data_IF_834755799903
#
_entry.id   IF_834755799903
#
_cell.length_a   1.000
_cell.length_b   1.000
_cell.length_c   1.000
_cell.angle_alpha   90.00
_cell.angle_beta   90.00
_cell.angle_gamma   90.00
#
_symmetry.space_group_name_H-M   'P 1'
#
loop_
_entity.id
_entity.type
_entity.pdbx_description
1 polymer ?
#
# COMPACT_ATOMS: atom_id res chain seq x y z
N UNK A 1 59.83 57.59 -15.22
CA UNK A 1 58.63 58.27 -16.12
C UNK A 1 57.31 57.63 -15.20
N UNK A 2 56.34 58.44 -14.89
CA UNK A 2 55.05 58.23 -14.78
C UNK A 2 54.43 57.42 -14.14
N UNK A 3 53.47 57.98 -12.86
CA UNK A 3 52.77 57.46 -11.99
C UNK A 3 50.97 57.51 -13.06
N UNK A 4 50.89 55.77 -13.00
CA UNK A 4 49.14 55.17 -13.09
C UNK A 4 48.83 54.33 -12.31
N UNK A 5 48.00 54.95 -11.25
CA UNK A 5 46.47 54.87 -10.72
C UNK A 5 45.81 53.40 -11.27
N UNK A 6 45.17 53.25 -10.48
CA UNK A 6 44.42 51.48 -11.15
C UNK A 6 43.85 51.13 -9.55
N UNK A 7 43.37 51.56 -8.99
CA UNK A 7 41.97 51.40 -8.16
C UNK A 7 41.78 49.89 -7.62
N UNK A 8 41.82 48.93 -6.31
CA UNK A 8 41.44 48.04 -5.77
C UNK A 8 39.80 48.08 -6.40
N UNK A 9 38.88 47.04 -6.95
CA UNK A 9 37.71 46.86 -7.14
C UNK A 9 37.23 45.79 -6.46
N UNK A 10 36.78 46.00 -5.25
CA UNK A 10 36.20 45.66 -3.85
C UNK A 10 34.74 44.46 -4.51
N UNK A 11 35.60 43.08 -5.06
CA UNK A 11 34.26 42.41 -4.97
C UNK A 11 33.49 41.84 -3.96
N UNK A 12 32.48 43.11 -3.68
CA UNK A 12 31.37 42.40 -3.49
C UNK A 12 30.58 40.95 -3.61
N UNK A 13 31.05 39.88 -2.47
CA UNK A 13 29.95 39.06 -2.79
C UNK A 13 29.03 38.98 -2.86
N UNK A 14 28.24 38.88 -4.08
CA UNK A 14 26.25 38.83 -3.85
C UNK A 14 26.23 37.32 -3.19
N UNK A 15 25.09 37.37 -2.45
CA UNK A 15 24.42 36.14 -1.89
C UNK A 15 23.83 35.41 -3.12
N UNK A 16 24.11 34.60 -4.41
CA UNK A 16 23.29 33.87 -4.56
C UNK A 16 21.77 33.81 -4.04
N UNK A 17 20.93 34.46 -4.81
CA UNK A 17 19.44 33.96 -4.62
C UNK A 17 18.82 32.80 -4.81
N UNK A 18 18.36 31.98 -4.46
CA UNK A 18 17.29 31.38 -4.45
C UNK A 18 16.93 30.43 -5.53
N UNK A 19 17.27 29.30 -6.19
CA UNK A 19 16.84 28.35 -7.37
C UNK A 19 16.67 26.94 -6.19
N UNK A 20 16.27 26.70 -5.11
CA UNK A 20 15.85 25.66 -4.31
C UNK A 20 14.50 25.24 -4.37
N UNK A 21 13.75 25.09 -5.48
CA UNK A 21 12.38 24.52 -5.04
C UNK A 21 12.25 23.76 -6.62
N UNK A 22 12.62 23.07 -7.67
CA UNK A 22 12.61 22.57 -8.48
C UNK A 22 12.49 21.00 -8.84
N UNK A 23 13.60 20.68 -7.74
CA UNK A 23 13.73 19.33 -8.16
C UNK A 23 12.56 18.33 -7.27
N UNK A 24 11.66 18.72 -6.39
CA UNK A 24 10.33 18.03 -5.81
C UNK A 24 10.05 17.26 -6.93
N UNK A 25 8.91 17.92 -7.94
CA UNK A 25 8.20 17.42 -8.88
C UNK A 25 8.94 16.19 -9.63
N UNK A 26 10.43 16.57 -9.84
CA UNK A 26 10.76 15.91 -10.64
C UNK A 26 11.02 13.99 -10.18
N UNK A 27 11.33 14.15 -8.66
CA UNK A 27 11.72 12.84 -8.11
C UNK A 27 10.55 12.39 -7.44
N UNK A 28 9.24 12.65 -7.65
CA UNK A 28 7.58 12.00 -7.64
C UNK A 28 7.48 11.62 -8.72
N UNK A 29 7.87 12.42 -10.12
CA UNK A 29 7.24 11.58 -11.33
C UNK A 29 8.28 10.28 -11.90
N UNK A 30 9.58 10.38 -11.08
CA UNK A 30 10.42 9.49 -11.45
C UNK A 30 10.57 7.85 -10.73
N UNK A 31 9.60 8.65 -9.40
CA UNK A 31 9.46 7.77 -8.52
C UNK A 31 7.98 6.78 -9.05
N UNK A 32 7.01 7.72 -9.48
CA UNK A 32 5.92 7.05 -10.32
C UNK A 32 6.02 6.20 -11.59
N UNK A 33 6.97 6.75 -12.56
CA UNK A 33 7.68 5.86 -13.08
C UNK A 33 8.53 4.54 -12.88
N UNK A 34 8.97 4.63 -12.39
CA UNK A 34 9.64 3.44 -11.63
C UNK A 34 8.62 2.48 -11.21
N UNK A 35 7.46 2.74 -10.30
CA UNK A 35 6.28 1.87 -10.24
C UNK A 35 5.45 1.21 -11.08
N UNK A 36 5.75 1.80 -12.26
CA UNK A 36 5.00 1.40 -13.69
C UNK A 36 5.94 0.38 -14.19
N UNK A 37 7.19 0.61 -14.35
CA UNK A 37 7.85 -0.58 -14.91
C UNK A 37 8.65 -1.51 -14.15
N UNK A 38 7.57 -1.44 -13.03
CA UNK A 38 8.29 -2.44 -12.34
C UNK A 38 7.15 -3.14 -12.20
N UNK A 39 5.60 -2.69 -12.64
CA UNK A 39 4.09 -3.58 -12.48
C UNK A 39 4.27 -3.88 -14.24
N UNK A 40 4.81 -3.22 -15.39
CA UNK A 40 5.10 -3.83 -16.22
C UNK A 40 5.79 -4.96 -16.25
N UNK A 41 7.14 -5.06 -16.01
CA UNK A 41 7.93 -6.31 -15.02
C UNK A 41 7.38 -7.74 -14.41
N UNK A 42 6.60 -7.31 -13.80
CA UNK A 42 5.66 -8.39 -12.99
C UNK A 42 4.60 -8.77 -14.42
N UNK A 43 4.03 -8.21 -14.63
CA UNK A 43 3.07 -8.47 -15.99
C UNK A 43 3.60 -9.03 -16.76
N UNK A 44 4.71 -8.98 -17.46
CA UNK A 44 5.80 -9.38 -18.50
C UNK A 44 6.21 -11.29 -17.18
N UNK A 45 6.59 -11.23 -15.87
CA UNK A 45 6.96 -12.23 -15.85
C UNK A 45 5.30 -13.96 -15.65
N UNK A 46 3.85 -12.64 -15.18
CA UNK A 46 3.18 -13.51 -15.55
C UNK A 46 3.00 -14.06 -16.91
N UNK A 47 2.88 -13.15 -17.77
CA UNK A 47 3.04 -13.97 -19.41
C UNK A 47 3.59 -15.01 -19.57
N UNK A 48 4.98 -14.53 -19.19
CA UNK A 48 6.41 -16.20 -19.18
C UNK A 48 5.86 -16.92 -18.11
N UNK A 49 5.34 -17.19 -17.32
CA UNK A 49 4.59 -17.93 -16.45
C UNK A 49 3.62 -18.95 -16.87
N UNK A 50 2.64 -18.37 -17.72
CA UNK A 50 2.10 -18.96 -18.52
C UNK A 50 2.01 -19.81 -19.56
N UNK A 51 3.37 -19.02 -20.56
CA UNK A 51 3.60 -19.75 -21.26
C UNK A 51 4.29 -20.90 -20.66
N UNK A 52 5.33 -21.03 -20.06
CA UNK A 52 5.76 -22.25 -19.23
C UNK A 52 5.16 -23.13 -18.50
N UNK A 53 3.66 -22.82 -18.08
CA UNK A 53 3.01 -24.19 -17.76
C UNK A 53 2.02 -24.68 -19.12
N UNK A 54 1.85 -24.17 -19.93
CA UNK A 54 1.52 -24.33 -21.45
C UNK A 54 2.44 -25.76 -21.93
N UNK A 55 3.34 -25.29 -21.63
CA UNK A 55 4.43 -26.03 -22.34
C UNK A 55 4.99 -27.25 -21.54
N UNK A 56 5.18 -26.86 -20.50
CA UNK A 56 4.82 -28.56 -19.39
C UNK A 56 3.63 -29.61 -19.80
N UNK A 57 2.84 -28.63 -20.19
CA UNK A 57 1.23 -29.63 -20.25
C UNK A 57 1.74 -30.31 -21.67
N UNK A 58 2.48 -29.80 -22.50
CA UNK A 58 2.44 -30.42 -23.77
C UNK A 58 3.52 -31.61 -23.41
N UNK A 59 4.36 -31.01 -22.90
CA UNK A 59 5.61 -32.06 -22.89
C UNK A 59 5.19 -33.17 -21.89
N UNK A 60 4.49 -33.18 -21.00
CA UNK A 60 3.39 -34.56 -20.14
C UNK A 60 2.44 -34.81 -21.41
N UNK A 61 1.99 -34.29 -22.23
CA UNK A 61 1.26 -35.25 -23.35
C UNK A 61 2.31 -35.76 -24.44
N UNK A 62 3.63 -35.44 -24.50
CA UNK A 62 4.56 -35.87 -25.26
C UNK A 62 5.22 -37.07 -24.71
N UNK A 63 5.60 -37.05 -23.08
CA UNK A 63 6.19 -38.24 -22.59
C UNK A 63 5.09 -39.07 -22.96
N UNK A 64 3.77 -38.73 -22.44
CA UNK A 64 2.93 -40.23 -22.45
C UNK A 64 2.85 -40.75 -23.74
N UNK A 65 3.13 -40.26 -25.08
CA UNK A 65 2.47 -40.44 -26.51
C UNK A 65 4.03 -41.73 -26.51
N UNK A 66 5.27 -41.40 -26.27
CA UNK A 66 6.73 -41.85 -26.22
C UNK A 66 6.58 -42.81 -25.44
N UNK A 67 5.91 -43.15 -24.23
CA UNK A 67 6.47 -43.89 -23.62
C UNK A 67 4.34 -45.44 -23.90
N UNK A 68 3.79 -44.81 -24.87
CA UNK A 68 2.45 -45.68 -25.81
C UNK A 68 3.48 -46.12 -26.97
N UNK A 69 4.63 -45.80 -27.40
CA UNK A 69 5.15 -45.85 -28.69
C UNK A 69 6.61 -46.92 -27.68
N UNK A 70 6.60 -47.42 -26.69
CA UNK A 70 7.85 -47.86 -25.91
C UNK A 70 9.03 -47.15 -26.12
N UNK A 71 9.00 -45.61 -26.58
CA UNK A 71 10.16 -44.83 -26.51
C UNK A 71 10.34 -44.56 -24.98
N UNK A 72 10.88 -45.27 -24.07
CA UNK A 72 11.42 -45.02 -22.62
C UNK A 72 12.05 -43.92 -22.77
N UNK A 73 13.46 -43.38 -23.45
CA UNK A 73 14.29 -42.67 -23.41
C UNK A 73 14.04 -41.19 -24.16
N UNK A 74 12.78 -41.29 -24.79
CA UNK A 74 11.86 -39.98 -25.17
C UNK A 74 11.20 -39.54 -24.53
N UNK A 75 10.76 -40.48 -23.65
CA UNK A 75 9.38 -40.04 -22.38
C UNK A 75 10.82 -39.70 -21.13
N UNK A 76 11.20 -40.18 -20.54
CA UNK A 76 12.14 -39.57 -19.83
C UNK A 76 12.70 -38.01 -20.44
N UNK A 77 13.23 -37.77 -21.24
CA UNK A 77 13.91 -36.82 -21.51
C UNK A 77 12.75 -35.77 -21.64
N UNK A 78 11.63 -35.72 -21.85
CA UNK A 78 10.32 -35.12 -22.05
C UNK A 78 9.99 -34.46 -20.46
N UNK A 79 10.08 -35.50 -19.86
CA UNK A 79 9.95 -35.32 -18.11
C UNK A 79 11.38 -34.70 -17.58
N UNK A 80 12.71 -34.93 -18.18
CA UNK A 80 12.89 -34.12 -17.14
C UNK A 80 13.05 -32.55 -17.83
N UNK A 81 12.68 -32.49 -19.21
CA UNK A 81 12.68 -30.81 -19.55
C UNK A 81 11.33 -30.21 -19.09
N UNK A 82 10.44 -30.94 -18.64
CA UNK A 82 9.65 -29.97 -18.17
C UNK A 82 9.88 -29.93 -16.65
N UNK A 83 10.48 -30.90 -15.52
CA UNK A 83 11.43 -30.43 -14.22
C UNK A 83 12.45 -29.62 -14.61
N UNK A 84 13.24 -28.72 -15.82
CA UNK A 84 13.63 -27.98 -15.76
C UNK A 84 12.70 -26.32 -15.63
N UNK A 85 11.41 -26.55 -16.49
CA UNK A 85 10.40 -25.23 -16.67
C UNK A 85 9.58 -25.54 -15.18
N UNK A 86 9.87 -26.20 -14.22
CA UNK A 86 9.27 -26.34 -12.92
C UNK A 86 10.39 -25.52 -12.48
N UNK A 87 11.28 -25.48 -12.36
CA UNK A 87 12.46 -24.73 -11.62
C UNK A 87 12.54 -23.65 -12.44
N UNK A 88 12.30 -23.43 -13.54
CA UNK A 88 12.30 -21.93 -13.92
C UNK A 88 11.15 -21.14 -13.26
N UNK A 89 10.19 -21.80 -13.24
CA UNK A 89 8.61 -21.25 -12.66
C UNK A 89 8.85 -20.74 -11.13
N UNK A 90 10.06 -21.58 -10.41
CA UNK A 90 10.01 -21.18 -8.87
C UNK A 90 10.74 -19.80 -8.93
N UNK A 91 12.08 -19.62 -10.01
CA UNK A 91 12.56 -18.61 -10.23
C UNK A 91 11.78 -17.32 -10.16
N UNK A 92 10.90 -17.61 -11.37
CA UNK A 92 9.91 -16.64 -11.42
C UNK A 92 9.09 -16.47 -10.57
N UNK A 93 8.41 -17.35 -9.95
CA UNK A 93 7.21 -16.89 -8.67
C UNK A 93 8.49 -15.93 -7.59
N UNK A 94 9.89 -16.72 -7.12
CA UNK A 94 10.70 -15.55 -6.60
C UNK A 94 10.77 -13.88 -7.14
N UNK A 95 11.30 -14.06 -8.11
CA UNK A 95 11.13 -12.75 -8.92
C UNK A 95 10.06 -11.81 -8.73
N UNK A 96 8.49 -12.80 -8.93
CA UNK A 96 7.73 -11.09 -8.67
C UNK A 96 7.23 -10.82 -7.46
N UNK A 97 7.89 -11.70 -6.37
CA UNK A 97 7.88 -11.66 -5.15
C UNK A 97 8.44 -10.28 -4.60
N UNK A 98 9.95 -10.68 -5.69
CA UNK A 98 10.54 -9.37 -5.12
C UNK A 98 10.67 -8.07 -5.91
N UNK A 99 9.32 -7.93 -6.70
CA UNK A 99 9.34 -6.66 -7.79
C UNK A 99 7.96 -6.04 -6.87
N UNK A 100 6.95 -7.18 -6.40
CA UNK A 100 5.64 -6.59 -5.81
C UNK A 100 6.49 -6.11 -4.26
N UNK A 101 7.42 -6.61 -3.33
CA UNK A 101 8.22 -5.92 -2.26
C UNK A 101 8.46 -4.41 -2.69
N UNK A 102 9.48 -4.26 -4.10
CA UNK A 102 9.85 -3.43 -4.33
C UNK A 102 8.79 -2.01 -4.72
N UNK A 103 7.99 -2.76 -5.07
CA UNK A 103 6.71 -1.44 -5.66
C UNK A 103 6.11 -0.80 -4.09
N UNK A 104 5.83 -2.05 -3.23
CA UNK A 104 5.11 -1.78 -1.88
C UNK A 104 6.37 -0.79 -1.09
N UNK A 105 7.58 -0.91 -1.27
CA UNK A 105 8.48 -0.14 -0.56
C UNK A 105 8.84 1.24 -1.15
N UNK A 106 8.21 1.76 -2.33
CA UNK A 106 8.02 2.82 -3.57
C UNK A 106 6.95 3.53 -3.21
N UNK A 107 5.94 3.39 -2.70
CA UNK A 107 4.38 3.54 -2.48
C UNK A 107 4.83 4.20 -0.82
N UNK A 108 5.25 3.25 -0.19
CA UNK A 108 5.91 3.58 1.25
C UNK A 108 6.43 4.92 1.22
N UNK A 109 7.59 5.09 -0.04
CA UNK A 109 8.29 6.01 0.42
C UNK A 109 8.06 7.43 0.03
N UNK A 110 6.95 7.35 -0.91
CA UNK A 110 5.85 8.19 -1.45
C UNK A 110 5.15 9.10 -0.13
N UNK A 111 4.72 8.03 0.49
CA UNK A 111 3.74 8.55 1.72
C UNK A 111 4.38 8.90 2.78
N UNK A 112 5.82 8.38 3.13
CA UNK A 112 6.98 9.27 4.31
C UNK A 112 7.75 10.59 3.26
N UNK A 113 7.63 10.48 1.84
CA UNK A 113 7.81 11.94 2.22
C UNK A 113 6.78 12.92 1.79
N UNK A 114 5.40 12.70 2.08
CA UNK A 114 4.25 13.50 2.08
C UNK A 114 3.96 13.48 3.53
N UNK A 115 4.39 13.25 4.49
CA UNK A 115 4.57 12.92 5.98
C UNK A 115 5.48 14.33 6.64
N UNK A 116 6.78 13.94 5.93
CA UNK A 116 7.91 14.54 5.88
C UNK A 116 7.38 16.41 5.35
N UNK A 117 6.62 16.40 4.28
CA UNK A 117 6.58 17.74 4.00
C UNK A 117 5.46 18.14 4.97
N UNK A 118 4.42 17.47 5.28
CA UNK A 118 3.49 18.02 5.98
C UNK A 118 4.26 18.22 7.61
N UNK A 119 5.84 18.10 7.90
CA UNK A 119 6.00 18.20 9.21
C UNK A 119 6.77 19.60 8.93
N UNK A 120 6.94 19.58 7.46
CA UNK A 120 7.71 21.10 7.41
C UNK A 120 7.27 22.05 7.33
N UNK A 121 5.27 22.20 6.94
CA UNK A 121 4.88 22.82 7.15
C UNK A 121 4.61 23.44 8.46
N UNK A 122 4.35 22.15 9.52
CA UNK A 122 3.97 22.34 10.80
C UNK A 122 4.93 23.14 11.73
N UNK A 123 6.37 22.62 11.37
CA UNK A 123 7.96 23.58 11.86
C UNK A 123 7.80 25.22 11.21
N UNK A 124 7.71 25.27 9.93
CA UNK A 124 7.38 26.74 9.42
C UNK A 124 6.01 27.39 10.09
N UNK A 125 5.27 27.13 10.21
CA UNK A 125 3.87 28.21 10.89
C UNK A 125 4.56 27.67 12.44
N UNK A 126 5.14 26.46 13.14
CA UNK A 126 5.92 27.03 14.47
C UNK A 126 6.80 28.13 14.62
N UNK A 127 7.30 28.16 13.83
CA UNK A 127 8.54 29.42 13.39
C UNK A 127 8.04 30.84 13.47
N UNK A 128 6.96 30.81 12.75
CA UNK A 128 6.11 32.08 12.40
C UNK A 128 5.57 32.54 13.53
N UNK A 129 4.67 31.86 14.32
CA UNK A 129 4.52 32.02 16.09
C UNK A 129 5.45 32.56 16.55
N UNK A 130 6.20 31.71 16.95
CA UNK A 130 7.87 32.56 17.32
C UNK A 130 7.97 33.42 17.07
N UNK A 131 8.03 34.19 16.10
CA UNK A 131 8.40 35.41 15.42
C UNK A 131 7.65 36.95 15.63
N UNK A 132 5.97 35.89 15.94
CA UNK A 132 5.06 37.28 16.14
C UNK A 132 5.07 37.58 18.12
N UNK A 133 5.53 36.68 18.14
CA UNK A 133 5.19 36.38 19.80
C UNK A 133 6.67 36.43 20.66
N UNK A 134 6.64 37.34 21.65
CA UNK A 134 7.90 38.34 22.23
C UNK A 134 8.82 36.84 22.74
N UNK A 135 9.90 37.09 22.17
CA UNK A 135 10.99 36.34 21.96
C UNK A 135 11.62 35.36 23.43
N UNK A 136 11.26 36.24 24.55
CA UNK A 136 11.80 36.31 26.02
C UNK A 136 10.55 34.80 26.13
N UNK A 137 9.24 35.21 26.15
CA UNK A 137 7.74 34.70 26.48
C UNK A 137 7.79 33.02 25.49
N UNK A 138 8.31 33.18 24.46
CA UNK A 138 8.27 32.23 23.30
C UNK A 138 9.40 30.84 23.79
N UNK A 139 10.93 31.08 24.24
CA UNK A 139 11.45 30.12 24.99
C UNK A 139 11.03 29.40 26.01
N UNK A 140 10.09 30.02 26.89
CA UNK A 140 9.48 29.42 28.03
C UNK A 140 8.27 28.59 27.41
N UNK A 141 7.38 29.25 26.53
CA UNK A 141 5.99 28.65 26.09
C UNK A 141 6.73 27.44 24.85
N UNK A 142 7.58 27.02 24.46
CA UNK A 142 8.01 26.23 23.75
C UNK A 142 8.85 25.16 24.95
N UNK A 143 9.50 25.17 25.71
CA UNK A 143 9.52 24.64 26.74
C UNK A 143 8.99 23.93 27.16
N UNK A 144 7.55 24.57 27.45
CA UNK A 144 6.11 24.25 28.20
C UNK A 144 5.56 23.31 27.04
N UNK A 145 5.51 23.87 25.50
CA UNK A 145 4.98 22.92 24.21
C UNK A 145 5.72 21.74 24.40
N UNK A 146 7.19 21.69 24.70
CA UNK A 146 7.73 20.46 24.23
C UNK A 146 7.34 19.57 25.67
N UNK A 147 7.51 19.59 26.76
CA UNK A 147 6.84 19.02 27.61
C UNK A 147 5.65 18.65 27.55
N UNK A 148 4.72 19.33 26.95
CA UNK A 148 3.59 18.55 26.47
C UNK A 148 3.13 17.96 25.72
N UNK A 149 4.31 18.34 24.34
CA UNK A 149 4.41 17.29 23.29
C UNK A 149 4.64 15.77 23.87
N UNK A 150 6.31 15.59 24.51
CA UNK A 150 6.44 14.79 25.26
C UNK A 150 5.46 14.01 26.00
N UNK A 151 5.12 14.92 27.25
CA UNK A 151 3.79 13.72 28.14
C UNK A 151 2.83 13.57 26.96
N UNK A 152 2.36 13.98 25.64
CA UNK A 152 1.21 13.26 24.89
C UNK A 152 1.62 12.32 23.82
N UNK A 153 3.07 12.19 23.71
CA UNK A 153 4.21 11.16 22.95
C UNK A 153 3.82 9.87 23.92
N UNK A 154 4.62 10.25 25.31
CA UNK A 154 4.50 9.34 26.36
C UNK A 154 3.05 8.84 26.49
N UNK A 155 1.89 9.36 26.74
CA UNK A 155 0.89 8.90 26.74
C UNK A 155 0.17 8.34 25.33
N UNK A 156 0.72 8.84 24.37
CA UNK A 156 0.57 7.48 22.89
C UNK A 156 1.23 6.69 22.64
N UNK A 157 2.60 6.39 23.42
CA UNK A 157 3.14 5.67 23.62
C UNK A 157 2.69 4.59 24.17
N UNK A 158 2.33 4.85 25.69
CA UNK A 158 1.35 4.02 26.53
C UNK A 158 0.39 3.37 25.85
N UNK A 159 -0.50 3.93 25.33
CA UNK A 159 -1.77 3.89 24.09
C UNK A 159 -1.05 2.66 23.11
N UNK A 160 0.05 3.08 22.53
CA UNK A 160 0.62 2.24 21.74
C UNK A 160 1.72 1.26 21.59
N UNK A 161 1.44 0.99 22.86
CA UNK A 161 2.47 -0.09 23.65
C UNK A 161 1.43 -1.26 23.05
N UNK A 162 2.39 -1.87 22.16
CA UNK A 162 1.97 -3.01 21.17
C UNK A 162 0.80 -3.66 22.19
N UNK A 163 -0.47 -3.69 22.48
CA UNK A 163 -1.15 -5.47 22.56
C UNK A 163 -0.12 -5.89 21.32
N UNK A 164 1.11 -6.60 21.67
CA UNK A 164 1.49 -7.31 20.43
C UNK A 164 0.79 -7.58 19.43
N UNK A 165 0.41 -7.35 18.04
CA UNK A 165 -0.13 -8.03 16.45
C UNK A 165 0.57 -8.91 16.29
N UNK A 166 1.89 -8.81 16.39
CA UNK A 166 2.92 -9.75 15.91
C UNK A 166 3.43 -10.25 16.80
N UNK A 167 2.36 -10.83 17.72
CA UNK A 167 2.11 -11.95 18.65
C UNK A 167 0.99 -12.87 18.15
N UNK A 168 0.42 -12.71 17.26
CA UNK A 168 -0.69 -13.49 16.58
C UNK A 168 0.07 -14.90 15.67
N UNK A 169 -0.36 -15.69 16.16
CA UNK A 169 0.25 -17.73 16.24
C UNK A 169 -0.28 -17.27 14.79
N UNK A 170 1.10 -18.13 13.71
CA UNK A 170 0.96 -18.33 12.30
C UNK A 170 -0.15 -19.38 12.39
N UNK A 171 -1.04 -19.85 13.35
CA UNK A 171 -2.43 -20.62 13.49
C UNK A 171 -3.53 -19.82 13.64
N UNK A 172 -3.52 -18.32 14.18
CA UNK A 172 -4.49 -17.87 14.32
C UNK A 172 -4.62 -17.18 13.09
N UNK A 173 -3.63 -16.48 12.08
CA UNK A 173 -3.93 -16.13 10.96
C UNK A 173 -4.11 -17.06 9.93
N UNK A 174 -3.62 -18.09 10.32
CA UNK A 174 -4.05 -19.34 9.03
C UNK A 174 -6.27 -19.72 9.57
N UNK A 175 -6.37 -19.50 10.60
CA UNK A 175 -7.59 -19.53 11.40
C UNK A 175 -8.37 -18.24 10.60
N UNK A 176 -7.86 -17.30 10.45
CA UNK A 176 -8.46 -15.87 9.91
C UNK A 176 -8.69 -15.99 8.51
N UNK A 177 -7.51 -16.31 7.84
CA UNK A 177 -7.96 -16.78 6.34
C UNK A 177 -8.52 -17.84 6.35
N UNK A 178 -8.72 -18.78 6.71
CA UNK A 178 -9.87 -20.08 7.11
C UNK A 178 -10.79 -19.21 6.71
N UNK A 179 -11.36 -18.42 7.87
CA UNK A 179 -12.74 -17.61 7.73
C UNK A 179 -13.24 -17.00 6.91
N UNK A 180 -12.40 -16.18 6.56
CA UNK A 180 -12.42 -15.05 5.42
C UNK A 180 -12.90 -15.99 3.89
N UNK A 181 -12.14 -16.72 3.56
CA UNK A 181 -12.20 -17.91 2.63
C UNK A 181 -13.75 -18.67 3.01
N UNK A 182 -14.19 -18.87 3.86
CA UNK A 182 -15.54 -19.85 4.44
C UNK A 182 -17.13 -18.61 4.12
N UNK A 183 -16.73 -17.43 3.78
CA UNK A 183 -17.35 -16.17 4.34
C UNK A 183 -17.79 -16.03 2.61
N UNK A 184 -16.65 -16.43 1.51
CA UNK A 184 -16.83 -16.57 0.28
C UNK A 184 -17.82 -17.13 -0.09
N UNK A 185 -17.37 -18.73 0.53
CA UNK A 185 -18.37 -19.91 -0.04
C UNK A 185 -19.57 -19.51 0.39
N UNK A 186 -19.87 -18.89 1.56
CA UNK A 186 -20.86 -19.41 2.05
C UNK A 186 -21.83 -18.70 0.93
N UNK A 187 -21.99 -18.22 -0.06
CA UNK A 187 -22.71 -17.64 -1.26
C UNK A 187 -22.86 -18.74 -1.60
N UNK A 188 -22.99 -20.05 -1.98
CA UNK A 188 -22.71 -20.92 -3.04
C UNK A 188 -23.66 -22.16 -2.57
N UNK A 189 -23.60 -22.34 -1.56
CA UNK A 189 -24.55 -24.14 -1.58
C UNK A 189 -26.00 -23.94 -0.80
N UNK A 190 -26.94 -24.77 -1.18
CA UNK A 190 -28.12 -24.93 -1.30
C UNK A 190 -28.92 -24.96 -0.30
N UNK A 191 -29.89 -24.41 -0.29
CA UNK A 191 -31.27 -24.24 0.58
C UNK A 191 -31.74 -25.41 1.09
N UNK A 192 -30.92 -26.32 2.56
CA UNK A 192 -32.15 -27.28 3.07
C UNK A 192 -33.11 -26.57 3.88
N UNK A 193 -34.23 -26.77 3.15
CA UNK A 193 -35.53 -26.65 3.88
C UNK A 193 -35.61 -27.23 5.40
N UNK A 194 -35.61 -26.25 5.90
CA UNK A 194 -36.19 -26.71 7.51
C UNK A 194 -37.05 -25.48 8.03
N UNK A 195 -38.62 -26.57 8.84
CA UNK A 195 -39.44 -25.98 9.14
C UNK A 195 -39.67 -24.44 9.86
N UNK A 196 -39.65 -23.29 9.89
CA UNK A 196 -40.30 -22.11 10.31
C UNK A 196 -41.62 -22.87 11.51
N UNK A 197 -41.17 -23.19 12.50
CA UNK A 197 -42.32 -22.46 13.89
C UNK A 197 -41.74 -20.87 13.98
N UNK A 198 -43.13 -19.93 13.67
CA UNK A 198 -42.67 -18.52 13.93
C UNK A 198 -42.31 -18.14 15.40
N UNK A 199 -41.57 -18.42 16.30
CA UNK A 199 -41.42 -17.19 17.22
C UNK A 199 -41.15 -15.53 16.76
N UNK A 200 -42.36 -15.22 17.34
CA UNK A 200 -42.47 -13.78 17.60
C UNK A 200 -41.67 -13.06 17.95
N UNK A 201 -40.68 -12.12 17.64
CA UNK A 201 -39.75 -11.27 18.06
C UNK A 201 -40.29 -10.14 18.23
N UNK A 202 -39.89 -9.26 19.11
CA UNK A 202 -40.29 -8.11 19.34
C UNK A 202 -39.92 -6.81 18.11
N UNK A 203 -41.05 -6.04 17.61
CA UNK A 203 -40.83 -5.34 16.44
C UNK A 203 -39.86 -4.32 16.87
N UNK A 204 -38.48 -3.89 16.09
CA UNK A 204 -37.93 -3.12 16.10
C UNK A 204 -38.77 -1.87 15.82
N UNK A 205 -38.07 -0.72 16.66
CA UNK A 205 -38.06 0.97 16.69
C UNK A 205 -38.26 1.59 15.20
N UNK A 206 -39.15 1.81 14.59
CA UNK A 206 -39.12 2.05 13.46
C UNK A 206 -39.03 4.18 13.28
N UNK A 207 -38.34 4.48 14.57
CA UNK A 207 -38.17 5.83 14.16
C UNK A 207 -36.82 6.64 13.71
N UNK A 208 -37.24 7.01 12.35
CA UNK A 208 -36.03 7.76 11.50
C UNK A 208 -35.22 8.81 12.57
N UNK A 209 -33.62 8.58 12.48
CA UNK A 209 -32.88 9.50 12.84
C UNK A 209 -32.99 10.93 12.29
N UNK A 210 -32.40 11.60 12.92
CA UNK A 210 -32.38 13.32 12.37
C UNK A 210 -31.21 12.84 11.57
N UNK A 211 -31.79 13.93 10.05
CA UNK A 211 -30.64 14.58 8.76
C UNK A 211 -29.72 14.86 9.55
N UNK A 212 -28.37 15.37 9.19
CA UNK A 212 -27.27 15.90 9.42
C UNK A 212 -27.69 16.77 7.82
N UNK A 213 -27.73 18.21 8.26
CA UNK A 213 -28.23 19.46 7.34
C UNK A 213 -26.99 19.56 6.37
N UNK A 214 -25.91 18.69 6.24
CA UNK A 214 -24.50 19.04 5.74
C UNK A 214 -24.24 18.43 4.72
N UNK A 215 -24.75 17.32 4.69
CA UNK A 215 -24.29 15.92 3.62
C UNK A 215 -24.59 16.72 2.21
N UNK A 216 -23.36 16.88 1.72
CA UNK A 216 -23.60 17.18 0.35
C UNK A 216 -24.46 15.90 -0.73
N UNK A 217 -25.18 16.40 -1.86
CA UNK A 217 -26.05 16.26 -2.51
C UNK A 217 -25.51 14.73 -3.31
N UNK A 218 -24.15 14.78 -3.50
CA UNK A 218 -23.45 13.65 -4.00
C UNK A 218 -23.25 12.71 -2.67
N UNK A 219 -22.78 13.14 -1.84
CA UNK A 219 -22.76 11.71 -0.63
C UNK A 219 -23.64 11.27 -0.33
N UNK A 220 -24.73 11.92 -0.25
CA UNK A 220 -26.20 11.29 -0.27
C UNK A 220 -26.94 10.23 -1.22
N UNK A 221 -26.03 10.61 -2.05
CA UNK A 221 -26.43 9.74 -3.36
C UNK A 221 -25.64 8.92 -3.18
N UNK A 222 -24.41 9.05 -3.35
CA UNK A 222 -23.44 7.38 -2.81
C UNK A 222 -23.88 6.60 -1.75
N UNK A 223 -23.85 7.16 -0.77
CA UNK A 223 -24.48 6.52 0.36
C UNK A 223 -25.82 5.46 0.05
N UNK A 224 -26.56 6.07 -1.14
CA UNK A 224 -27.91 5.67 -1.58
C UNK A 224 -27.89 4.33 -2.50
N UNK A 225 -26.93 4.31 -2.98
CA UNK A 225 -26.15 3.67 -3.76
C UNK A 225 -25.31 2.32 -3.32
N UNK A 226 -24.98 2.98 -2.50
CA UNK A 226 -24.44 1.33 -1.39
C UNK A 226 -25.51 0.68 -0.50
N UNK A 227 -26.31 1.17 -0.16
CA UNK A 227 -27.51 0.71 0.62
C UNK A 227 -28.24 -0.08 -0.11
N UNK A 228 -28.50 0.36 -1.47
CA UNK A 228 -29.26 -0.40 -2.25
C UNK A 228 -28.36 -1.86 -3.22
N UNK A 229 -27.26 -1.54 -2.55
CA UNK A 229 -26.51 -2.57 -3.33
C UNK A 229 -25.98 -3.95 -1.97
N UNK A 230 -26.01 -3.16 -1.40
CA UNK A 230 -25.68 -4.50 0.04
C UNK A 230 -27.55 -4.99 0.51
N UNK A 231 -28.82 -4.61 -0.01
CA UNK A 231 -29.81 -4.87 0.06
C UNK A 231 -30.16 -5.42 -1.33
N UNK A 232 -28.99 -5.42 -2.08
CA UNK A 232 -29.56 -6.36 -3.58
C UNK A 232 -28.89 -7.99 -3.64
N UNK A 233 -27.61 -7.52 -2.54
CA UNK A 233 -26.45 -8.55 -1.84
C UNK A 233 -27.63 -9.73 -0.81
N UNK A 234 -28.30 -9.07 -0.44
CA UNK A 234 -28.99 -9.80 0.97
C UNK A 234 -30.66 -10.20 0.33
N UNK A 235 -31.29 -10.26 -0.92
CA UNK A 235 -32.08 -10.89 -1.92
C UNK A 235 -31.72 -11.93 -2.30
#
# INVERSE_FOLDING_TARGET
MRSFFGVKKDAVLQPSTSSVHRGDNNSRTETANSILNLRESIATQEKREKHLEKKMEELVVEAKEKMAKNDKKGALFSLKLKKLHEAELDKIANTKMTLETQVMNLETFIHNAEIIRAMEFGKNAMAAIRKETDIERVEELIDDVKEEMEAASEISNALAQPIDPFVMDEDDLLAELKEEMTADDALGAPVVKAHHEAVAFPTAPTKKLPAIANASKEEAEELAALEAELARKMS
#
